data_IF_068831239916
#
_entry.id   IF_068831239916
#
_cell.length_a   1.000
_cell.length_b   1.000
_cell.length_c   1.000
_cell.angle_alpha   90.00
_cell.angle_beta   90.00
_cell.angle_gamma   90.00
#
_symmetry.space_group_name_H-M   'P 1'
#
loop_
_entity.id
_entity.type
_entity.pdbx_description
1 polymer ?
#
# COMPACT_ATOMS: atom_id res chain seq x y z
N UNK A 1 -5.46 -30.83 3.78
CA UNK A 1 -5.42 -30.31 2.48
C UNK A 1 -5.38 -28.71 1.90
N UNK A 2 -6.36 -27.64 2.40
CA UNK A 2 -6.43 -26.22 1.76
C UNK A 2 -5.01 -25.34 2.04
N UNK A 3 -4.47 -25.95 3.49
CA UNK A 3 -3.38 -25.02 3.42
C UNK A 3 -2.23 -25.31 2.85
N UNK A 4 -1.72 -26.20 2.59
CA UNK A 4 -0.71 -26.34 1.66
C UNK A 4 -1.09 -25.85 -0.46
N UNK A 5 -2.19 -26.33 -0.60
CA UNK A 5 -2.25 -25.49 -1.74
C UNK A 5 -2.13 -23.63 -1.75
N UNK A 6 -2.82 -23.01 -0.89
CA UNK A 6 -2.72 -22.01 -0.56
C UNK A 6 -1.19 -21.21 -0.33
N UNK A 7 -0.10 -21.87 0.34
CA UNK A 7 1.15 -22.22 0.60
C UNK A 7 1.75 -21.31 -0.77
N UNK A 8 1.80 -22.98 -1.79
CA UNK A 8 2.45 -22.91 -3.10
C UNK A 8 1.67 -21.69 -3.33
N UNK A 9 0.49 -21.30 -3.86
CA UNK A 9 0.26 -20.20 -4.52
C UNK A 9 1.11 -18.99 -4.09
N UNK A 10 0.84 -18.70 -2.55
CA UNK A 10 1.69 -17.50 -2.45
C UNK A 10 2.82 -17.81 -2.56
N UNK A 11 3.65 -18.41 -2.38
CA UNK A 11 5.33 -18.53 -2.83
C UNK A 11 4.92 -18.38 -4.28
N UNK A 12 4.76 -19.17 -5.41
CA UNK A 12 4.30 -18.39 -6.78
C UNK A 12 4.03 -17.42 -7.08
N UNK A 13 2.92 -16.65 -6.33
CA UNK A 13 3.02 -14.94 -6.11
C UNK A 13 4.04 -14.47 -5.60
N UNK A 14 4.86 -14.13 -4.72
CA UNK A 14 5.44 -13.36 -3.86
C UNK A 14 7.46 -13.50 -5.40
N UNK A 15 7.31 -14.84 -5.52
CA UNK A 15 8.32 -14.83 -6.70
C UNK A 15 8.22 -14.12 -8.00
N UNK A 16 6.81 -14.07 -8.47
CA UNK A 16 6.36 -13.13 -9.57
C UNK A 16 6.66 -11.88 -9.62
N UNK A 17 5.76 -11.38 -7.81
CA UNK A 17 6.70 -10.12 -8.03
C UNK A 17 7.40 -9.47 -7.41
N UNK A 18 8.83 -10.40 -6.50
CA UNK A 18 9.46 -10.09 -6.69
C UNK A 18 10.56 -9.71 -8.11
N UNK A 19 10.23 -10.47 -8.95
CA UNK A 19 10.23 -10.61 -10.70
C UNK A 19 10.04 -9.17 -11.59
N UNK A 20 9.20 -8.77 -10.85
CA UNK A 20 8.73 -7.07 -11.65
C UNK A 20 9.85 -5.99 -11.06
N UNK A 21 10.20 -5.41 -12.39
CA UNK A 21 10.80 -4.54 -12.34
C UNK A 21 9.89 -3.34 -12.39
N UNK A 22 9.72 -2.34 -11.21
CA UNK A 22 8.98 -1.22 -11.06
C UNK A 22 9.84 -0.14 -11.92
N UNK A 23 9.36 0.88 -11.99
CA UNK A 23 9.36 1.92 -12.30
C UNK A 23 10.60 2.84 -11.57
N UNK A 24 11.22 3.91 -11.72
CA UNK A 24 12.00 4.24 -11.04
C UNK A 24 10.92 5.09 -9.89
N UNK A 25 9.45 5.93 -10.53
CA UNK A 25 9.08 6.62 -10.12
C UNK A 25 7.47 6.04 -9.80
N UNK A 26 7.56 4.44 -9.48
CA UNK A 26 6.46 3.69 -9.31
C UNK A 26 6.17 4.16 -7.73
N UNK A 27 5.03 3.89 -7.40
CA UNK A 27 4.44 3.87 -6.02
C UNK A 27 4.60 2.58 -5.00
N UNK A 28 5.40 1.44 -5.56
CA UNK A 28 5.48 0.07 -5.01
C UNK A 28 6.55 0.09 -3.61
N UNK A 29 6.05 -0.32 -2.76
CA UNK A 29 6.97 0.12 -1.81
C UNK A 29 7.22 -1.62 -1.60
N UNK A 30 8.54 -1.63 -1.42
CA UNK A 30 9.06 -3.79 -1.43
C UNK A 30 9.28 -4.17 -0.54
N UNK A 31 9.64 -3.45 0.54
CA UNK A 31 9.34 -4.28 1.95
C UNK A 31 8.84 -3.57 3.39
N UNK A 32 8.72 -4.12 4.31
CA UNK A 32 7.83 -3.48 5.59
C UNK A 32 9.04 -2.63 5.99
N UNK A 33 10.59 -3.01 6.24
CA UNK A 33 11.65 -1.71 6.48
C UNK A 33 11.13 -0.74 5.35
N UNK A 34 11.35 -0.52 4.23
CA UNK A 34 10.83 0.41 3.48
C UNK A 34 9.87 1.65 4.05
N UNK A 35 8.45 0.78 4.05
CA UNK A 35 7.39 0.98 4.81
C UNK A 35 7.51 1.67 5.95
N UNK A 36 7.76 1.18 6.79
CA UNK A 36 8.70 2.15 7.93
C UNK A 36 9.33 3.30 7.92
N UNK A 37 10.65 3.38 7.12
CA UNK A 37 11.07 4.40 7.15
C UNK A 37 10.00 5.22 6.25
N UNK A 38 9.56 5.00 4.98
CA UNK A 38 8.79 6.28 4.81
C UNK A 38 7.80 6.96 5.75
N UNK A 39 7.62 6.00 6.54
CA UNK A 39 6.16 6.91 7.61
C UNK A 39 7.01 7.53 8.39
N UNK A 40 8.61 6.96 8.99
CA UNK A 40 9.82 8.17 9.99
C UNK A 40 9.86 9.57 9.31
N UNK A 41 10.28 8.82 8.01
CA UNK A 41 10.33 10.50 7.18
C UNK A 41 9.42 11.68 6.77
N UNK A 42 8.45 10.78 6.88
CA UNK A 42 6.99 11.63 6.45
C UNK A 42 6.61 12.27 8.15
N UNK A 43 6.60 11.38 9.00
CA UNK A 43 6.83 12.06 10.22
C UNK A 43 7.76 13.27 10.32
N UNK A 44 9.09 13.56 10.44
CA UNK A 44 10.37 13.70 10.31
C UNK A 44 9.76 15.52 9.15
N UNK A 45 9.42 15.02 8.17
CA UNK A 45 9.20 16.05 7.54
C UNK A 45 7.74 17.01 7.56
N UNK A 46 6.97 16.28 8.62
CA UNK A 46 5.95 17.23 9.16
C UNK A 46 6.36 17.92 10.06
N UNK A 47 7.33 17.35 11.05
CA UNK A 47 7.65 17.93 12.22
C UNK A 47 8.77 19.12 12.16
N UNK A 48 9.50 19.17 10.95
CA UNK A 48 10.46 19.89 10.49
C UNK A 48 9.55 21.40 10.69
N UNK A 49 10.47 22.77 10.77
CA UNK A 49 10.14 24.24 10.43
C UNK A 49 10.80 24.32 8.84
N UNK A 50 11.76 24.28 8.79
CA UNK A 50 12.39 24.20 7.06
C UNK A 50 12.02 23.08 6.61
N UNK A 51 11.47 23.35 5.89
CA UNK A 51 10.80 21.48 4.71
C UNK A 51 12.05 21.78 3.49
N UNK A 52 12.50 21.08 2.88
CA UNK A 52 13.41 20.82 1.99
C UNK A 52 12.17 20.69 0.55
N UNK A 53 12.71 20.40 -0.60
CA UNK A 53 12.11 20.44 -1.50
C UNK A 53 11.68 18.95 -1.81
N UNK A 54 12.22 18.25 -0.91
CA UNK A 54 11.99 16.24 -0.95
C UNK A 54 10.80 16.27 0.00
N UNK A 55 11.17 16.90 1.07
CA UNK A 55 9.75 16.95 2.15
C UNK A 55 8.97 17.44 1.82
N UNK A 56 8.49 18.37 0.83
CA UNK A 56 7.14 18.71 0.53
C UNK A 56 7.23 17.91 -0.67
N UNK A 57 7.92 17.65 -1.21
CA UNK A 57 7.63 16.08 -2.66
C UNK A 57 6.63 14.73 -1.13
N UNK A 58 7.60 14.73 -0.50
CA UNK A 58 6.93 13.59 0.54
C UNK A 58 5.59 13.70 0.88
N UNK A 59 5.55 15.11 1.54
CA UNK A 59 3.92 15.56 2.17
C UNK A 59 2.74 15.43 1.35
N UNK A 60 3.57 16.15 -0.22
CA UNK A 60 2.66 15.82 -1.33
C UNK A 60 1.82 14.31 -2.06
N UNK A 61 2.56 13.30 -1.50
CA UNK A 61 2.35 11.99 -1.85
C UNK A 61 1.88 11.12 -0.39
N UNK A 62 2.31 11.37 0.52
CA UNK A 62 2.28 10.77 1.69
C UNK A 62 1.41 11.57 2.89
N UNK A 63 0.56 11.07 3.19
CA UNK A 63 0.20 11.26 4.68
C UNK A 63 0.49 10.18 6.04
N UNK A 64 -0.33 10.43 6.99
CA UNK A 64 -0.14 9.28 8.05
C UNK A 64 -1.27 9.97 8.99
N UNK A 65 -1.59 8.34 9.02
CA UNK A 65 -3.13 8.05 10.09
C UNK A 65 -2.89 7.40 10.91
N UNK A 66 -3.27 7.29 12.24
CA UNK A 66 -2.73 6.28 13.51
C UNK A 66 -3.91 5.63 13.75
N UNK A 67 -4.29 4.84 13.47
CA UNK A 67 -5.85 3.88 14.15
C UNK A 67 -5.30 3.02 14.80
N UNK A 68 -5.86 3.24 16.64
CA UNK A 68 -5.31 2.62 17.44
C UNK A 68 -3.91 2.93 18.06
N UNK A 69 -3.20 1.54 18.01
CA UNK A 69 -1.31 1.82 17.79
C UNK A 69 -0.56 1.72 16.46
N UNK A 70 -1.33 1.27 15.57
CA UNK A 70 -0.75 1.17 14.28
C UNK A 70 -0.96 2.54 13.44
N UNK A 71 0.39 2.93 12.89
CA UNK A 71 0.51 4.28 12.19
C UNK A 71 0.72 3.25 10.64
N UNK A 72 -0.04 4.46 9.63
CA UNK A 72 -0.42 4.02 8.35
C UNK A 72 -0.22 4.80 7.26
N UNK A 73 0.60 4.45 6.31
CA UNK A 73 0.27 5.33 5.58
C UNK A 73 -0.71 5.69 4.46
N UNK A 74 -1.12 6.63 3.82
CA UNK A 74 -2.35 7.11 3.63
C UNK A 74 -1.66 8.23 2.30
N UNK A 75 -3.06 8.11 1.25
CA UNK A 75 -3.07 9.46 0.50
C UNK A 75 -3.45 10.57 1.28
N UNK A 76 -2.69 12.20 1.20
CA UNK A 76 -3.35 13.29 1.75
C UNK A 76 -4.36 13.44 1.01
N UNK A 77 -5.64 13.34 2.64
CA UNK A 77 -6.53 13.82 2.45
C UNK A 77 -6.96 15.05 1.74
N UNK A 78 -6.42 15.96 1.90
CA UNK A 78 -6.24 17.06 1.12
C UNK A 78 -6.35 17.41 -0.49
N UNK A 79 -6.15 15.97 -0.95
CA UNK A 79 -5.90 15.44 -2.24
C UNK A 79 -7.03 14.13 -2.91
N UNK A 80 -8.21 13.96 -1.87
CA UNK A 80 -8.49 13.03 -1.79
C UNK A 80 -10.13 13.54 -2.50
N UNK A 81 -10.66 12.80 -3.24
CA UNK A 81 -12.27 13.23 -3.58
C UNK A 81 -12.88 12.35 -2.81
N UNK A 82 -14.02 13.30 -2.08
CA UNK A 82 -14.73 13.00 -1.40
C UNK A 82 -14.05 12.93 0.76
N UNK A 83 -12.98 12.97 0.69
CA UNK A 83 -12.28 12.65 1.74
C UNK A 83 -11.96 11.30 2.06
N UNK A 84 -12.33 10.58 1.27
CA UNK A 84 -11.65 8.92 0.68
C UNK A 84 -10.65 8.29 1.36
N UNK A 85 -10.58 7.93 2.31
CA UNK A 85 -9.16 7.29 2.75
C UNK A 85 -8.45 6.27 1.84
N UNK A 86 -7.78 6.47 1.45
CA UNK A 86 -6.54 5.16 0.57
C UNK A 86 -5.83 5.13 1.55
N UNK A 87 -5.15 3.53 1.61
CA UNK A 87 -3.89 3.32 2.28
C UNK A 87 -2.82 2.74 1.13
N UNK A 88 -1.53 2.70 1.82
CA UNK A 88 -0.80 2.31 1.23
C UNK A 88 -0.18 1.34 1.46
N UNK A 89 0.50 0.48 0.88
CA UNK A 89 0.97 -1.25 1.28
C UNK A 89 2.55 -1.23 0.94
N UNK A 90 2.72 -2.13 1.56
CA UNK A 90 4.12 -3.00 0.98
C UNK A 90 3.71 -3.98 0.56
N UNK A 91 4.93 -4.78 -0.70
CA UNK A 91 4.69 -5.98 -1.59
C UNK A 91 3.77 -7.19 -0.75
N UNK A 92 4.57 -7.21 0.77
CA UNK A 92 4.43 -8.50 1.57
C UNK A 92 2.80 -8.33 2.13
N UNK A 93 1.72 -7.22 1.73
CA UNK A 93 0.46 -7.41 2.58
C UNK A 93 -0.32 -7.92 0.80
N UNK A 94 0.37 -7.17 -0.14
CA UNK A 94 -0.48 -7.68 -1.77
C UNK A 94 -1.36 -9.06 -1.57
N UNK A 95 -0.65 -10.21 -1.31
CA UNK A 95 -1.13 -11.58 -2.05
C UNK A 95 -2.03 -11.92 -0.42
N UNK A 96 -2.65 -11.04 0.60
CA UNK A 96 -3.34 -11.43 1.43
C UNK A 96 -4.54 -10.43 1.22
N UNK A 97 -4.20 -9.15 0.54
CA UNK A 97 -5.16 -7.86 -0.12
C UNK A 97 -5.87 -8.36 -1.03
N UNK A 98 -5.38 -9.31 -1.83
CA UNK A 98 -6.07 -9.83 -3.04
C UNK A 98 -7.20 -10.89 -3.11
N UNK A 99 -6.37 -11.49 -2.18
CA UNK A 99 -7.01 -13.18 -1.66
C UNK A 99 -8.44 -12.80 -0.87
N UNK A 100 -7.98 -11.65 0.26
CA UNK A 100 -9.59 -11.22 0.67
C UNK A 100 -10.77 -10.51 -0.12
N UNK A 101 -10.23 -9.63 -1.32
CA UNK A 101 -10.90 -8.83 -2.31
C UNK A 101 -11.40 -9.74 -3.09
N UNK A 102 -11.01 -10.97 -3.14
CA UNK A 102 -11.77 -12.58 -4.00
C UNK A 102 -12.95 -13.00 -3.10
N UNK A 103 -12.31 -13.04 -2.11
CA UNK A 103 -13.42 -13.72 -0.83
C UNK A 103 -14.77 -12.67 -0.69
N UNK A 104 -14.54 -11.27 -0.79
CA UNK A 104 -15.67 -10.31 -0.23
C UNK A 104 -15.86 -9.64 -1.90
N UNK A 105 -15.67 -9.86 -2.80
CA UNK A 105 -16.39 -10.19 -4.12
C UNK A 105 -16.98 -11.19 -4.25
N UNK A 106 -17.55 -12.05 -3.66
CA UNK A 106 -18.01 -13.69 -3.90
C UNK A 106 -16.86 -14.16 -5.17
N UNK A 107 -16.13 -14.47 -4.58
CA UNK A 107 -14.77 -15.07 -5.83
C UNK A 107 -15.30 -14.58 -6.77
N UNK A 108 -15.30 -13.03 -7.17
CA UNK A 108 -14.97 -12.23 -8.33
C UNK A 108 -14.02 -12.45 -8.70
N UNK A 109 -14.64 -11.93 -10.55
CA UNK A 109 -13.11 -12.57 -11.37
C UNK A 109 -12.43 -10.78 -11.32
N UNK A 110 -11.76 -10.53 -12.04
CA UNK A 110 -10.53 -9.73 -11.99
C UNK A 110 -11.11 -7.95 -11.80
N UNK A 111 -11.82 -7.94 -12.78
CA UNK A 111 -12.34 -6.63 -12.92
C UNK A 111 -13.44 -6.11 -11.34
N UNK A 112 -13.91 -7.22 -10.79
CA UNK A 112 -14.67 -6.52 -9.49
C UNK A 112 -14.14 -6.71 -8.74
N UNK A 113 -12.75 -7.42 -8.52
CA UNK A 113 -11.87 -7.31 -7.44
C UNK A 113 -10.70 -6.21 -7.58
N UNK A 114 -10.44 -5.63 -8.85
CA UNK A 114 -9.71 -4.48 -8.83
C UNK A 114 -10.26 -3.60 -8.44
N UNK A 115 -11.90 -3.53 -9.06
CA UNK A 115 -12.89 -2.05 -8.17
C UNK A 115 -12.72 -2.16 -6.60
N UNK A 116 -12.84 -3.16 -6.15
CA UNK A 116 -12.79 -3.22 -4.79
C UNK A 116 -11.17 -2.56 -3.95
N UNK A 117 -10.20 -3.48 -4.86
CA UNK A 117 -9.37 -3.53 -4.08
C UNK A 117 -8.78 -1.25 -4.45
N UNK A 118 -9.11 -0.90 -5.31
CA UNK A 118 -8.73 0.26 -6.00
C UNK A 118 -9.48 1.97 -5.40
N UNK A 119 -10.29 0.97 -4.62
CA UNK A 119 -11.23 2.21 -3.85
C UNK A 119 -10.94 2.00 -2.17
N UNK A 120 -9.44 1.38 -1.48
CA UNK A 120 -9.09 1.39 -0.73
C UNK A 120 -7.78 1.72 -0.35
N UNK A 121 -6.97 1.01 -1.86
CA UNK A 121 -5.62 1.14 -1.80
C UNK A 121 -5.10 1.76 -3.15
N UNK A 122 -3.70 2.64 -2.81
CA UNK A 122 -3.25 3.41 -3.91
C UNK A 122 -2.09 2.80 -4.82
N UNK A 123 -1.71 1.46 -4.37
CA UNK A 123 -0.48 0.83 -5.22
C UNK A 123 -0.70 -0.65 -4.91
N UNK A 124 -1.98 -0.82 -5.38
CA UNK A 124 -2.30 -2.41 -6.03
C UNK A 124 -2.60 -2.44 -7.37
#
# INVERSE_FOLDING_TARGET
>A
MESQSVCVFKEKFERKLSEQIFKENSVSITSVDNYAQLINEVMEAKAKQKKTSLDHRRLKRYDILTVGTATKLIMPLNTSVNNEVKYFVHNGEIFEILKNAHIETGHGGLHKMYNAVKSKYVNI
#
